data_IF_875733507959
#
_entry.id   IF_875733507959
#
_cell.length_a   1.000
_cell.length_b   1.000
_cell.length_c   1.000
_cell.angle_alpha   90.00
_cell.angle_beta   90.00
_cell.angle_gamma   90.00
#
_symmetry.space_group_name_H-M   'P 1'
#
loop_
_entity.id
_entity.type
_entity.pdbx_description
1 polymer ?
#
# COMPACT_ATOMS: atom_id res chain seq x y z
N UNK A 1 1.89 -79.54 -6.90
CA UNK A 1 2.08 -80.78 -6.02
C UNK A 1 2.36 -81.03 -4.74
N UNK A 2 1.48 -81.27 -3.80
CA UNK A 2 1.55 -81.43 -2.29
C UNK A 2 0.13 -80.59 -2.10
N UNK A 3 -0.71 -80.79 -1.41
CA UNK A 3 -2.12 -80.38 -0.50
C UNK A 3 -2.03 -80.82 0.79
N UNK A 4 -2.31 -80.13 1.71
CA UNK A 4 -2.81 -80.56 3.05
C UNK A 4 -2.45 -79.33 4.44
N UNK A 5 -3.45 -78.99 4.84
CA UNK A 5 -4.91 -79.04 5.54
C UNK A 5 -5.38 -78.30 6.52
N UNK A 6 -6.75 -78.00 6.59
CA UNK A 6 -8.06 -77.98 7.61
C UNK A 6 -8.09 -77.59 8.61
N UNK A 7 -8.88 -76.35 8.65
CA UNK A 7 -9.35 -75.92 10.17
C UNK A 7 -11.16 -74.92 9.33
N UNK A 8 -11.49 -75.59 9.29
CA UNK A 8 -13.03 -74.99 9.22
C UNK A 8 -13.96 -75.19 10.57
N UNK A 9 -14.18 -74.15 11.12
CA UNK A 9 -15.98 -73.84 11.54
C UNK A 9 -16.07 -72.81 12.36
N UNK A 10 -17.61 -72.75 11.58
CA UNK A 10 -18.63 -71.80 12.33
C UNK A 10 -18.91 -70.44 12.67
N UNK A 11 -19.44 -69.57 11.92
CA UNK A 11 -20.62 -68.97 12.35
C UNK A 11 -20.94 -68.61 13.83
N UNK A 12 -20.75 -67.14 13.98
CA UNK A 12 -21.70 -66.88 15.38
C UNK A 12 -21.75 -65.26 14.83
N UNK A 13 -23.23 -65.39 14.29
CA UNK A 13 -23.53 -64.28 14.80
C UNK A 13 -23.34 -63.63 16.11
N UNK A 14 -23.39 -62.41 16.33
CA UNK A 14 -23.61 -61.05 16.99
C UNK A 14 -22.63 -59.92 17.70
N UNK A 15 -23.50 -58.75 17.41
CA UNK A 15 -22.77 -57.65 17.93
C UNK A 15 -21.73 -57.10 17.67
N UNK A 16 -21.65 -56.02 16.23
CA UNK A 16 -20.49 -55.23 15.97
C UNK A 16 -21.53 -54.46 14.87
N UNK A 17 -22.64 -53.86 14.86
CA UNK A 17 -23.16 -52.82 14.57
C UNK A 17 -23.34 -52.01 15.12
N UNK A 18 -22.23 -51.21 16.19
CA UNK A 18 -22.50 -49.66 16.40
C UNK A 18 -21.41 -49.01 16.34
N UNK A 19 -21.07 -48.53 14.90
CA UNK A 19 -20.64 -47.43 15.03
C UNK A 19 -22.11 -46.29 14.70
N UNK A 20 -22.08 -45.73 16.04
CA UNK A 20 -22.97 -45.01 16.26
C UNK A 20 -22.37 -43.67 16.17
N UNK A 21 -22.69 -43.08 14.65
CA UNK A 21 -23.00 -41.24 14.76
C UNK A 21 -22.04 -40.79 15.92
N UNK A 22 -20.60 -40.26 16.09
CA UNK A 22 -20.18 -39.18 16.61
C UNK A 22 -20.02 -37.68 16.31
N UNK A 23 -21.56 -37.08 16.42
CA UNK A 23 -21.70 -36.20 16.50
C UNK A 23 -21.41 -35.63 17.87
N UNK A 24 -21.51 -36.14 19.31
CA UNK A 24 -21.12 -35.49 19.93
C UNK A 24 -19.99 -34.97 20.59
N UNK A 25 -18.76 -35.63 20.30
CA UNK A 25 -17.40 -35.65 20.32
C UNK A 25 -16.98 -34.23 19.37
N UNK A 26 -16.99 -34.41 18.48
CA UNK A 26 -16.80 -33.21 17.27
C UNK A 26 -17.03 -31.85 17.98
N UNK A 27 -18.40 -31.88 18.93
CA UNK A 27 -18.73 -30.63 19.16
C UNK A 27 -18.35 -29.99 20.24
N UNK A 28 -18.08 -31.09 21.09
CA UNK A 28 -17.25 -31.26 22.41
C UNK A 28 -15.89 -30.23 22.15
N UNK A 29 -14.92 -30.89 21.03
CA UNK A 29 -13.72 -30.74 20.21
C UNK A 29 -14.29 -29.06 20.21
N UNK A 30 -14.77 -28.88 19.44
CA UNK A 30 -15.20 -27.79 18.32
C UNK A 30 -15.32 -26.50 19.74
N UNK A 31 -16.26 -26.65 20.98
CA UNK A 31 -16.44 -25.88 22.07
C UNK A 31 -15.19 -25.63 22.76
N UNK A 32 -14.13 -26.92 22.76
CA UNK A 32 -13.34 -26.10 23.88
C UNK A 32 -12.20 -25.44 22.84
N UNK A 33 -12.24 -25.72 21.54
CA UNK A 33 -10.99 -25.11 20.70
C UNK A 33 -11.36 -23.66 20.83
N UNK A 34 -13.01 -22.83 20.43
CA UNK A 34 -13.49 -21.86 20.38
C UNK A 34 -13.26 -21.26 22.06
N UNK A 35 -12.79 -21.59 23.23
CA UNK A 35 -13.24 -21.35 24.49
C UNK A 35 -11.73 -21.01 24.97
N UNK A 36 -10.83 -21.78 24.35
CA UNK A 36 -9.35 -21.95 24.46
C UNK A 36 -9.36 -20.28 23.13
N UNK A 37 -9.34 -20.27 22.66
CA UNK A 37 -9.06 -19.87 21.33
C UNK A 37 -9.73 -18.11 21.82
N UNK A 38 -10.91 -18.12 22.35
CA UNK A 38 -11.69 -16.79 22.62
C UNK A 38 -10.40 -16.25 24.09
N UNK A 39 -10.42 -16.91 24.95
CA UNK A 39 -9.42 -17.15 25.70
C UNK A 39 -8.03 -16.47 25.80
N UNK A 40 -7.19 -17.00 24.45
CA UNK A 40 -5.87 -16.39 23.61
C UNK A 40 -5.96 -14.96 23.64
N UNK A 41 -7.13 -14.87 22.36
CA UNK A 41 -6.75 -13.71 21.68
C UNK A 41 -7.61 -12.76 23.01
N UNK A 42 -8.76 -12.79 24.22
CA UNK A 42 -8.54 -11.82 25.23
C UNK A 42 -7.29 -11.65 26.20
N UNK A 43 -6.57 -12.67 26.27
CA UNK A 43 -5.14 -12.52 27.13
C UNK A 43 -4.35 -11.88 25.78
N UNK A 44 -4.20 -11.80 24.72
CA UNK A 44 -3.62 -10.83 23.98
C UNK A 44 -4.18 -9.60 23.49
N UNK A 45 -5.40 -9.74 23.88
CA UNK A 45 -6.15 -7.87 23.26
C UNK A 45 -6.08 -7.10 25.36
N UNK A 46 -5.99 -7.95 26.07
CA UNK A 46 -5.58 -7.49 27.26
C UNK A 46 -4.19 -7.43 27.39
N UNK A 47 -3.39 -7.19 27.10
CA UNK A 47 -1.62 -7.01 26.61
C UNK A 47 -1.13 -7.86 27.85
N UNK A 48 -1.53 -8.42 28.38
CA UNK A 48 -1.30 -9.53 29.70
C UNK A 48 0.06 -10.87 28.51
N UNK A 49 -0.54 -11.13 27.63
CA UNK A 49 0.59 -11.75 26.69
C UNK A 49 0.58 -11.08 25.53
N UNK A 50 2.50 -10.56 25.32
CA UNK A 50 3.08 -10.26 24.02
C UNK A 50 2.14 -10.93 22.60
N UNK A 51 1.70 -9.95 21.89
CA UNK A 51 1.46 -10.79 20.60
C UNK A 51 2.39 -10.95 19.39
N UNK A 52 3.67 -10.03 19.86
CA UNK A 52 5.03 -10.21 19.50
C UNK A 52 6.33 -10.45 20.53
N UNK A 53 6.84 -11.01 19.63
CA UNK A 53 8.12 -11.14 20.31
C UNK A 53 9.51 -11.33 19.89
N UNK A 54 10.74 -11.32 20.36
CA UNK A 54 12.13 -11.60 19.32
C UNK A 54 11.81 -12.35 18.49
N UNK A 55 11.37 -13.90 18.71
CA UNK A 55 11.29 -14.58 17.58
C UNK A 55 10.28 -14.84 16.87
N UNK A 56 9.16 -14.20 17.48
CA UNK A 56 7.89 -13.54 16.12
C UNK A 56 8.15 -12.01 15.99
N UNK A 57 8.57 -11.67 15.17
CA UNK A 57 8.49 -9.82 14.98
C UNK A 57 7.83 -9.39 14.21
N UNK A 58 7.45 -8.16 14.94
CA UNK A 58 6.39 -7.43 13.97
C UNK A 58 7.12 -6.76 12.92
N UNK A 59 6.16 -6.78 11.79
CA UNK A 59 6.58 -5.79 10.82
C UNK A 59 6.09 -4.62 11.06
N UNK A 60 6.92 -3.38 10.49
CA UNK A 60 6.97 -2.30 11.11
C UNK A 60 7.18 -1.47 9.73
N UNK A 61 6.92 -0.30 9.19
CA UNK A 61 7.16 0.75 8.34
C UNK A 61 7.30 2.11 9.02
N UNK A 62 8.61 2.60 8.94
CA UNK A 62 8.56 3.60 9.35
C UNK A 62 8.85 4.69 8.13
N UNK A 63 8.47 5.66 7.92
CA UNK A 63 8.39 6.68 6.77
C UNK A 63 8.92 8.09 7.12
N UNK A 64 9.80 8.32 6.32
CA UNK A 64 9.51 10.02 6.08
C UNK A 64 9.21 10.18 5.00
N UNK A 65 7.45 11.01 5.45
CA UNK A 65 6.55 11.81 4.37
C UNK A 65 6.72 12.99 4.07
N UNK A 66 6.96 13.62 3.14
CA UNK A 66 7.21 14.71 2.61
C UNK A 66 5.91 15.20 1.51
N UNK A 67 4.45 16.01 2.19
CA UNK A 67 2.89 15.77 1.50
C UNK A 67 2.81 16.82 1.05
N UNK A 68 3.26 17.48 -0.71
CA UNK A 68 3.20 18.45 -0.99
C UNK A 68 1.69 18.40 -2.33
N UNK A 69 0.86 17.63 -1.49
CA UNK A 69 -0.59 17.17 -2.27
C UNK A 69 -1.52 18.46 -2.12
N UNK A 70 -1.05 19.33 -0.98
CA UNK A 70 -2.06 20.56 -0.63
C UNK A 70 -1.65 21.79 -0.16
N UNK A 71 -2.48 22.89 -0.27
CA UNK A 71 -2.41 23.82 -0.51
C UNK A 71 -0.33 24.11 0.23
N UNK A 72 -0.53 23.42 0.90
CA UNK A 72 0.75 23.79 2.37
C UNK A 72 0.99 22.65 2.35
N UNK A 73 2.72 22.45 2.30
CA UNK A 73 3.37 21.33 2.12
C UNK A 73 3.50 21.25 3.73
N UNK A 74 3.23 19.71 3.72
CA UNK A 74 3.80 18.97 4.90
C UNK A 74 4.65 17.96 5.62
N UNK A 75 5.33 17.50 6.31
CA UNK A 75 6.18 16.96 6.69
C UNK A 75 5.99 16.15 7.94
N UNK A 76 6.23 15.13 7.90
CA UNK A 76 6.26 13.94 9.26
C UNK A 76 6.63 12.67 8.94
N UNK A 77 6.87 11.69 10.30
CA UNK A 77 7.40 10.36 10.14
C UNK A 77 6.10 9.68 10.59
N UNK A 78 5.55 8.69 9.61
CA UNK A 78 4.79 8.25 9.37
C UNK A 78 5.37 6.45 9.70
N UNK A 79 4.69 6.26 10.93
CA UNK A 79 4.95 4.59 11.72
C UNK A 79 3.59 3.59 11.45
N UNK A 80 3.94 2.99 10.61
CA UNK A 80 2.34 2.13 10.57
C UNK A 80 2.97 0.40 9.89
N UNK A 81 1.86 -0.71 10.53
CA UNK A 81 2.21 -1.97 10.47
C UNK A 81 0.62 -2.43 9.11
N UNK A 82 1.01 -3.33 8.66
CA UNK A 82 -0.32 -4.08 7.99
C UNK A 82 -0.52 -5.03 8.51
N UNK A 83 -0.28 -5.68 9.74
CA UNK A 83 0.11 -6.42 10.63
C UNK A 83 -1.61 -5.75 11.21
N UNK A 84 -2.80 -6.69 11.60
CA UNK A 84 -3.96 -6.10 12.54
C UNK A 84 -3.76 -5.42 14.09
N UNK A 85 -3.91 -4.53 14.50
CA UNK A 85 -3.91 -4.15 16.25
C UNK A 85 -3.32 -2.76 15.81
N UNK A 86 -3.24 -1.96 17.20
CA UNK A 86 -2.58 -0.28 17.32
C UNK A 86 -1.01 -0.49 17.38
N UNK A 87 -0.64 0.49 17.41
CA UNK A 87 1.16 0.60 17.53
C UNK A 87 1.33 1.53 19.14
N UNK A 88 0.42 1.78 19.53
CA UNK A 88 0.37 2.38 20.61
C UNK A 88 1.65 2.60 21.73
N UNK A 89 1.80 0.86 22.21
CA UNK A 89 3.03 0.50 22.67
C UNK A 89 4.22 0.74 22.31
N UNK A 90 4.20 0.31 21.23
CA UNK A 90 5.35 0.95 19.91
C UNK A 90 5.86 2.41 20.33
N UNK A 91 4.83 3.20 19.59
CA UNK A 91 4.99 4.32 19.44
C UNK A 91 5.47 4.67 21.49
N UNK A 92 4.93 4.82 22.22
CA UNK A 92 5.31 4.94 23.59
C UNK A 92 6.99 4.58 23.73
N UNK A 93 6.99 3.35 23.13
CA UNK A 93 8.46 2.75 23.73
C UNK A 93 9.52 3.85 23.24
N UNK A 94 9.28 4.30 21.42
CA UNK A 94 10.13 5.01 21.20
C UNK A 94 10.49 6.51 21.34
N UNK A 95 9.41 7.48 22.03
CA UNK A 95 9.18 8.15 22.76
C UNK A 95 9.96 9.50 21.61
N UNK A 96 9.43 9.46 20.53
CA UNK A 96 9.74 10.23 19.69
C UNK A 96 8.43 11.49 19.13
N UNK A 97 7.68 11.28 20.30
CA UNK A 97 6.03 12.03 19.99
C UNK A 97 5.18 11.82 18.96
N UNK A 98 4.90 10.05 18.68
CA UNK A 98 3.78 10.09 18.23
C UNK A 98 2.23 9.64 18.63
N UNK A 99 1.64 10.50 17.90
CA UNK A 99 0.10 10.23 18.17
C UNK A 99 -0.45 9.20 16.88
N UNK A 100 -0.96 8.60 17.28
CA UNK A 100 -1.73 6.88 17.11
C UNK A 100 -3.43 6.92 16.71
N UNK A 101 -3.67 6.93 15.56
CA UNK A 101 -4.91 6.42 15.15
C UNK A 101 -5.43 6.35 13.88
N UNK A 102 -6.75 5.74 13.69
CA UNK A 102 -7.31 6.16 12.27
C UNK A 102 -7.28 7.07 11.19
N UNK A 103 -7.26 8.34 12.07
CA UNK A 103 -7.54 9.49 11.28
C UNK A 103 -6.18 10.00 10.39
N UNK A 104 -5.12 9.00 10.97
CA UNK A 104 -4.05 9.45 10.74
C UNK A 104 -3.47 8.77 9.22
N UNK A 105 -4.53 8.63 8.50
CA UNK A 105 -4.58 8.02 7.61
C UNK A 105 -3.65 8.63 6.12
N UNK A 106 -2.63 7.25 5.55
CA UNK A 106 -1.52 8.38 4.46
C UNK A 106 -1.66 7.30 3.02
N UNK A 107 -2.02 7.87 2.30
CA UNK A 107 -2.31 7.36 1.04
C UNK A 107 -1.09 7.48 0.08
N UNK A 108 0.10 6.05 0.23
CA UNK A 108 0.90 5.74 -0.41
C UNK A 108 1.07 5.49 -1.74
N UNK A 109 -0.09 6.14 -2.70
CA UNK A 109 -0.68 6.02 -3.70
C UNK A 109 -0.92 4.91 -4.38
N UNK A 110 -2.21 4.37 -3.84
CA UNK A 110 -3.39 3.34 -3.14
C UNK A 110 -2.29 1.96 -2.64
N UNK A 111 -1.40 2.44 -1.81
CA UNK A 111 -1.13 1.53 -0.78
C UNK A 111 -1.51 2.26 0.93
N UNK A 112 -2.66 1.91 1.00
CA UNK A 112 -3.28 3.02 2.34
C UNK A 112 -2.82 2.33 3.32
N UNK A 113 -1.99 2.96 4.65
CA UNK A 113 -1.94 2.83 5.89
C UNK A 113 -3.40 2.98 6.87
N UNK A 114 -3.75 2.16 6.62
CA UNK A 114 -5.33 2.21 7.82
C UNK A 114 -5.44 2.82 8.97
N UNK A 115 -4.12 2.59 9.75
CA UNK A 115 -3.63 2.93 11.06
C UNK A 115 -2.48 3.08 10.98
N UNK A 116 -1.85 4.70 11.80
CA UNK A 116 -0.74 5.04 11.91
C UNK A 116 -0.57 6.00 12.83
N UNK A 117 0.97 6.19 13.36
CA UNK A 117 1.20 6.81 14.14
C UNK A 117 2.27 7.79 13.51
N UNK A 118 1.79 9.12 13.96
CA UNK A 118 2.20 10.42 13.32
C UNK A 118 3.37 10.92 13.83
N UNK A 119 4.65 11.63 14.16
CA UNK A 119 5.20 12.51 14.92
C UNK A 119 5.81 13.73 13.76
N UNK A 120 5.75 15.01 13.68
CA UNK A 120 5.79 16.37 13.15
C UNK A 120 6.99 16.38 13.82
N UNK A 121 7.79 16.02 14.83
CA UNK A 121 8.90 16.38 15.41
C UNK A 121 9.92 16.34 14.43
N UNK A 122 10.52 17.62 14.40
CA UNK A 122 11.84 18.08 13.38
C UNK A 122 11.75 17.84 12.32
N UNK A 123 10.50 17.45 11.57
CA UNK A 123 10.26 16.84 10.18
C UNK A 123 10.76 17.16 9.04
N UNK A 124 11.21 18.61 9.39
CA UNK A 124 11.50 19.76 8.23
C UNK A 124 12.98 19.62 8.07
N UNK A 125 14.05 18.26 8.63
CA UNK A 125 15.35 17.99 8.29
C UNK A 125 15.53 16.63 7.82
N UNK A 126 16.26 16.96 6.46
CA UNK A 126 16.92 15.44 5.89
C UNK A 126 16.15 15.43 4.20
N UNK A 127 15.15 16.36 4.40
CA UNK A 127 15.46 16.03 3.15
C UNK A 127 15.59 17.86 2.04
N UNK A 128 15.31 17.88 0.87
CA UNK A 128 15.61 18.92 0.03
C UNK A 128 14.44 18.92 -0.83
N UNK A 129 14.22 20.55 -0.95
CA UNK A 129 13.08 20.84 -1.64
C UNK A 129 13.08 20.53 -3.18
N UNK A 130 14.43 20.29 -3.72
CA UNK A 130 14.67 19.54 -4.76
C UNK A 130 14.21 18.00 -5.34
N UNK A 131 14.15 17.75 -4.65
CA UNK A 131 13.28 16.46 -4.49
C UNK A 131 12.10 16.27 -4.38
N UNK A 132 11.56 17.01 -3.88
CA UNK A 132 9.98 17.43 -4.24
C UNK A 132 9.71 17.19 -5.49
N UNK A 133 8.47 15.98 -5.36
CA UNK A 133 8.05 15.65 -7.22
C UNK A 133 7.12 16.83 -7.98
N UNK A 134 7.14 17.18 -9.04
CA UNK A 134 6.30 18.47 -9.36
C UNK A 134 5.15 17.43 -10.56
N UNK A 135 4.11 17.89 -10.51
CA UNK A 135 3.12 17.34 -11.39
C UNK A 135 2.50 19.02 -12.24
N UNK A 136 2.59 19.78 -13.41
CA UNK A 136 2.02 20.64 -13.70
C UNK A 136 1.60 20.84 -14.93
N UNK A 137 0.20 21.17 -15.36
CA UNK A 137 -0.76 21.09 -16.41
C UNK A 137 0.37 21.97 -17.33
N UNK A 138 1.01 21.35 -18.20
CA UNK A 138 1.57 22.30 -19.52
C UNK A 138 0.67 22.52 -20.68
N UNK A 139 -1.33 21.62 -21.19
CA UNK A 139 -1.40 22.10 -21.91
C UNK A 139 -3.08 21.68 -21.59
N UNK A 140 -3.64 22.38 -22.19
CA UNK A 140 -5.19 21.63 -21.54
C UNK A 140 -6.44 22.41 -23.07
N UNK A 141 -6.48 21.34 -23.35
CA UNK A 141 -7.01 21.79 -24.93
C UNK A 141 -8.65 21.22 -24.89
N UNK A 142 -9.79 21.88 -25.69
CA UNK A 142 -11.06 21.13 -25.18
C UNK A 142 -10.51 19.95 -27.11
N UNK A 143 -11.20 19.29 -27.22
CA UNK A 143 -10.51 18.07 -28.41
C UNK A 143 -10.93 18.79 -29.33
N UNK A 144 -10.03 18.58 -31.06
CA UNK A 144 -10.48 18.56 -32.01
C UNK A 144 -11.07 17.94 -32.99
N UNK A 145 -11.51 17.72 -34.11
CA UNK A 145 -12.43 17.09 -34.89
C UNK A 145 -13.17 16.08 -34.38
N UNK A 146 -13.77 15.20 -34.54
CA UNK A 146 -14.38 13.80 -34.14
C UNK A 146 -14.71 13.74 -32.64
N UNK A 147 -13.39 14.18 -31.77
CA UNK A 147 -13.44 13.73 -30.57
C UNK A 147 -13.04 15.20 -29.94
N UNK A 148 -14.35 15.64 -29.48
CA UNK A 148 -14.50 16.84 -28.44
C UNK A 148 -14.29 16.49 -27.03
N UNK A 149 -13.67 15.39 -26.73
CA UNK A 149 -13.07 15.22 -25.34
C UNK A 149 -11.88 16.38 -24.69
N UNK A 150 -12.01 16.83 -23.39
CA UNK A 150 -11.00 17.29 -22.98
C UNK A 150 -10.03 16.67 -23.11
N UNK A 151 -8.31 17.21 -23.78
CA UNK A 151 -7.37 16.82 -23.25
C UNK A 151 -6.62 17.40 -22.26
N UNK A 152 -5.40 16.87 -21.28
CA UNK A 152 -5.15 17.43 -20.62
C UNK A 152 -3.40 16.78 -20.89
N UNK A 153 -2.58 17.79 -21.00
CA UNK A 153 -1.30 17.20 -20.74
C UNK A 153 -0.60 17.71 -19.44
N UNK A 154 0.38 16.37 -18.90
CA UNK A 154 1.02 16.82 -17.50
C UNK A 154 2.14 16.82 -17.91
N UNK A 155 3.01 18.11 -17.38
CA UNK A 155 4.91 17.76 -16.90
C UNK A 155 4.76 16.61 -15.84
N UNK A 156 5.43 15.69 -15.43
CA UNK A 156 5.84 15.21 -14.39
C UNK A 156 7.37 15.04 -14.16
N UNK A 157 7.91 15.78 -12.91
CA UNK A 157 8.90 16.36 -12.46
C UNK A 157 9.23 15.02 -11.19
N UNK A 158 10.36 13.98 -11.01
CA UNK A 158 10.46 12.91 -10.10
C UNK A 158 10.97 13.41 -8.95
N UNK A 159 11.54 14.84 -8.80
CA UNK A 159 12.79 15.23 -7.90
C UNK A 159 14.00 14.59 -8.03
N UNK A 160 14.18 13.84 -9.14
CA UNK A 160 15.39 13.05 -9.33
C UNK A 160 15.65 11.60 -8.88
N UNK A 161 14.33 11.24 -8.13
CA UNK A 161 13.45 10.08 -8.15
C UNK A 161 13.49 9.00 -9.14
N UNK A 162 14.18 7.49 -8.94
CA UNK A 162 14.25 6.72 -9.89
C UNK A 162 13.11 5.66 -10.08
N UNK A 163 12.42 5.48 -8.93
CA UNK A 163 11.32 5.35 -8.57
C UNK A 163 9.87 5.64 -8.03
N UNK A 164 8.87 5.43 -8.42
CA UNK A 164 7.29 6.08 -8.51
C UNK A 164 6.69 5.61 -8.86
N UNK A 165 5.52 5.63 -7.77
CA UNK A 165 4.04 5.22 -8.55
C UNK A 165 2.91 6.34 -8.89
N UNK A 166 2.28 6.50 -10.20
CA UNK A 166 1.78 7.17 -10.03
C UNK A 166 0.39 6.54 -10.30
N UNK A 167 -0.69 7.08 -9.91
CA UNK A 167 -2.23 6.90 -9.39
C UNK A 167 -2.86 7.64 -10.16
N UNK A 168 -3.90 7.24 -11.52
CA UNK A 168 -4.33 8.01 -12.31
C UNK A 168 -6.45 7.39 -11.87
N UNK A 169 -7.35 8.76 -11.70
CA UNK A 169 -8.39 8.54 -11.66
C UNK A 169 -9.50 8.19 -13.02
N UNK A 170 -9.21 6.57 -13.10
CA UNK A 170 -10.07 6.49 -14.07
C UNK A 170 -11.90 6.67 -14.10
N UNK A 171 -12.16 6.83 -13.26
CA UNK A 171 -13.63 7.93 -12.96
C UNK A 171 -13.89 8.93 -13.85
N UNK A 172 -12.76 9.94 -13.96
CA UNK A 172 -13.34 10.74 -14.52
C UNK A 172 -11.99 10.75 -16.11
N UNK A 173 -10.88 10.22 -15.90
CA UNK A 173 -10.33 9.61 -17.09
C UNK A 173 -10.77 8.37 -17.97
N UNK A 174 -10.79 8.35 -19.61
CA UNK A 174 -10.92 7.53 -20.31
C UNK A 174 -9.84 6.57 -20.52
N UNK A 175 -9.03 7.55 -20.81
CA UNK A 175 -7.20 6.62 -21.35
C UNK A 175 -6.55 8.06 -21.17
N UNK A 176 -4.69 7.52 -21.38
CA UNK A 176 -3.82 8.55 -21.42
C UNK A 176 -2.78 7.62 -22.24
N UNK A 177 -2.06 8.50 -22.21
CA UNK A 177 -0.26 7.84 -22.65
C UNK A 177 1.00 8.45 -21.88
N UNK A 178 2.16 8.24 -22.28
CA UNK A 178 2.57 8.26 -20.73
C UNK A 178 4.51 8.42 -22.20
N UNK A 179 4.58 9.32 -21.93
CA UNK A 179 5.75 9.08 -22.61
C UNK A 179 7.08 9.28 -21.50
N UNK A 180 8.54 9.70 -21.98
CA UNK A 180 9.78 10.04 -21.57
C UNK A 180 10.37 11.25 -22.33
N UNK A 181 10.58 12.29 -21.46
CA UNK A 181 11.22 13.33 -22.04
C UNK A 181 9.94 14.76 -22.09
N UNK A 182 10.83 16.12 -22.61
CA UNK A 182 9.85 17.87 -22.98
C UNK A 182 10.32 17.55 -24.20
N UNK A 183 11.20 17.27 -24.91
CA UNK A 183 11.21 17.30 -26.48
C UNK A 183 10.78 16.28 -27.30
N UNK A 184 10.26 16.74 -28.86
CA UNK A 184 9.63 15.97 -29.85
C UNK A 184 10.61 14.84 -30.11
N UNK A 185 12.06 15.09 -30.18
CA UNK A 185 13.64 14.63 -30.90
C UNK A 185 13.57 13.12 -30.20
N UNK A 186 13.81 12.73 -28.39
CA UNK A 186 13.54 12.28 -27.79
C UNK A 186 12.80 10.98 -27.56
N UNK A 187 11.36 11.41 -27.51
CA UNK A 187 10.28 11.14 -27.43
C UNK A 187 10.13 9.27 -27.73
N UNK A 188 10.53 8.51 -26.39
CA UNK A 188 10.10 7.28 -26.52
C UNK A 188 8.71 7.13 -25.62
N UNK A 189 7.77 6.41 -26.29
CA UNK A 189 6.55 6.45 -25.58
C UNK A 189 6.40 5.51 -24.90
N UNK A 190 6.41 5.05 -23.34
CA UNK A 190 6.43 4.28 -22.85
C UNK A 190 4.76 3.45 -22.72
N UNK A 191 3.47 4.28 -22.47
CA UNK A 191 2.50 3.89 -22.84
C UNK A 191 1.61 4.70 -23.64
N UNK A 192 1.50 3.83 -24.64
CA UNK A 192 0.46 3.91 -26.09
C UNK A 192 -1.19 3.80 -25.57
N UNK A 193 -1.86 4.94 -26.22
CA UNK A 193 -3.47 4.89 -26.35
C UNK A 193 -3.84 3.80 -26.70
N UNK A 194 -4.64 3.03 -25.56
CA UNK A 194 -5.48 1.54 -25.68
C UNK A 194 -4.63 0.48 -25.42
N UNK A 195 -3.31 0.81 -25.01
CA UNK A 195 -3.04 0.08 -24.60
C UNK A 195 -3.18 -0.92 -23.17
N UNK A 196 -3.75 -0.16 -22.90
CA UNK A 196 -4.90 0.03 -20.92
C UNK A 196 -5.88 -1.30 -21.13
N UNK A 197 -5.78 -2.59 -20.45
CA UNK A 197 -6.73 -3.54 -19.86
C UNK A 197 -7.98 -2.70 -20.09
N UNK A 198 -8.84 -3.29 -20.34
CA UNK A 198 -10.49 -2.61 -20.61
C UNK A 198 -10.99 -3.26 -19.08
N UNK A 199 -11.91 -2.24 -18.93
CA UNK A 199 -12.72 -2.85 -17.58
C UNK A 199 -12.21 -2.44 -16.68
N UNK A 200 -11.24 -0.89 -16.37
CA UNK A 200 -10.70 -1.06 -14.23
C UNK A 200 -11.58 0.44 -13.92
N UNK A 201 -12.89 0.53 -13.17
CA UNK A 201 -12.96 1.45 -12.50
C UNK A 201 -12.44 1.96 -11.32
N UNK A 202 -12.15 3.17 -10.58
CA UNK A 202 -10.99 3.71 -9.61
C UNK A 202 -9.63 3.86 -9.91
N UNK A 203 -9.00 3.52 -9.60
CA UNK A 203 -7.74 4.17 -9.62
C UNK A 203 -6.50 3.06 -10.17
N UNK A 204 -6.58 3.28 -11.37
CA UNK A 204 -5.61 2.89 -12.39
C UNK A 204 -3.72 3.13 -11.23
N UNK A 205 -2.57 2.08 -11.11
CA UNK A 205 -1.48 2.40 -11.21
C UNK A 205 -0.51 2.06 -11.67
N UNK A 206 0.29 2.57 -11.82
CA UNK A 206 1.52 2.58 -12.77
C UNK A 206 2.86 2.75 -11.88
N UNK A 207 3.76 1.71 -11.84
CA UNK A 207 5.01 1.87 -10.54
C UNK A 207 6.19 1.37 -12.10
N UNK A 208 6.96 2.83 -11.66
CA UNK A 208 8.21 2.58 -12.46
C UNK A 208 9.09 2.61 -11.51
N UNK A 209 10.25 1.83 -12.00
CA UNK A 209 11.66 1.40 -10.91
C UNK A 209 13.04 1.18 -11.46
N UNK A 210 13.54 2.06 -12.06
CA UNK A 210 14.63 2.40 -12.69
C UNK A 210 16.46 2.47 -11.99
N UNK A 211 17.52 2.50 -12.81
CA UNK A 211 18.19 2.72 -12.14
C UNK A 211 19.13 3.85 -12.22
N UNK A 212 20.39 4.13 -11.79
CA UNK A 212 20.60 5.67 -12.04
C UNK A 212 20.79 6.48 -12.60
N UNK A 213 20.67 6.15 -14.30
CA UNK A 213 20.41 6.67 -15.46
C UNK A 213 18.89 6.71 -15.81
N UNK A 214 17.81 6.24 -15.18
CA UNK A 214 16.76 5.93 -15.69
C UNK A 214 16.04 7.59 -15.83
N UNK A 215 15.11 7.94 -16.42
CA UNK A 215 14.07 8.86 -16.52
C UNK A 215 13.47 9.72 -15.76
N UNK A 216 13.48 11.01 -15.14
CA UNK A 216 13.13 11.62 -14.16
C UNK A 216 11.91 12.34 -14.67
N UNK A 217 11.78 12.91 -16.07
CA UNK A 217 11.05 13.67 -16.69
C UNK A 217 10.09 12.65 -17.64
N UNK A 218 8.83 13.03 -17.40
CA UNK A 218 7.79 12.58 -18.41
C UNK A 218 6.99 13.66 -18.74
N UNK A 219 5.70 13.23 -19.80
CA UNK A 219 4.78 13.53 -20.15
C UNK A 219 3.63 13.20 -20.48
N UNK A 220 2.51 13.43 -19.54
CA UNK A 220 1.21 12.31 -19.62
C UNK A 220 -0.02 13.38 -20.09
N UNK A 221 -0.49 12.36 -21.22
CA UNK A 221 -1.65 13.14 -21.88
C UNK A 221 -2.67 12.31 -21.12
N UNK A 222 -3.73 13.12 -20.34
CA UNK A 222 -5.28 12.60 -20.41
C UNK A 222 -6.07 12.82 -21.23
N UNK A 223 -7.00 11.52 -21.75
CA UNK A 223 -8.24 11.98 -22.08
C UNK A 223 -9.12 11.64 -21.19
N UNK A 224 -10.01 12.73 -21.35
CA UNK A 224 -10.98 12.78 -20.19
C UNK A 224 -12.58 12.19 -20.83
N UNK A 225 -12.99 11.73 -19.48
CA UNK A 225 -14.54 11.45 -19.96
C UNK A 225 -15.20 12.45 -20.08
N UNK A 226 -16.42 12.10 -21.05
CA UNK A 226 -17.57 13.07 -21.47
C UNK A 226 -18.57 12.78 -20.07
N UNK A 227 -19.18 13.94 -19.48
CA UNK A 227 -19.95 14.16 -18.75
C UNK A 227 -20.40 13.63 -17.14
N UNK A 228 -18.96 14.01 -16.80
CA UNK A 228 -18.15 13.45 -15.49
C UNK A 228 -18.92 14.50 -14.48
N UNK A 229 -19.39 13.77 -13.35
CA UNK A 229 -20.20 14.59 -12.44
C UNK A 229 -19.73 15.42 -11.55
N UNK A 230 -19.87 16.89 -11.27
CA UNK A 230 -18.84 17.91 -10.42
C UNK A 230 -18.37 17.13 -9.00
N UNK A 231 -18.68 16.02 -8.41
CA UNK A 231 -18.75 15.87 -6.96
C UNK A 231 -17.32 14.79 -7.52
N UNK A 232 -16.89 14.25 -8.30
CA UNK A 232 -15.71 13.75 -8.97
C UNK A 232 -14.40 14.61 -9.78
N UNK A 233 -14.93 16.34 -10.24
CA UNK A 233 -14.05 16.91 -10.16
C UNK A 233 -13.25 17.31 -8.87
N UNK A 234 -14.25 17.31 -7.84
CA UNK A 234 -13.51 18.16 -6.53
C UNK A 234 -12.08 17.21 -6.01
N UNK A 235 -11.88 15.56 -6.27
CA UNK A 235 -10.88 14.81 -6.50
C UNK A 235 -9.41 15.27 -7.10
N UNK A 236 -8.38 14.72 -6.49
CA UNK A 236 -7.40 14.89 -7.38
C UNK A 236 -7.62 13.77 -8.40
N UNK A 237 -7.10 14.46 -9.81
CA UNK A 237 -6.88 13.25 -10.76
C UNK A 237 -5.24 12.47 -11.04
N UNK A 238 -4.74 13.19 -10.55
CA UNK A 238 -3.06 12.04 -10.06
C UNK A 238 -3.16 12.29 -9.01
N UNK A 239 -2.11 11.19 -8.33
CA UNK A 239 -1.64 11.18 -7.43
C UNK A 239 -0.18 10.39 -7.73
N UNK A 240 0.86 11.12 -7.09
CA UNK A 240 2.34 10.64 -7.24
C UNK A 240 2.73 10.85 -5.59
N UNK A 241 3.83 9.33 -5.96
CA UNK A 241 4.86 8.94 -4.68
C UNK A 241 6.08 8.58 -5.65
N UNK A 242 6.76 9.53 -5.05
CA UNK A 242 8.06 9.03 -5.36
C UNK A 242 9.10 8.85 -4.05
N UNK A 243 9.98 7.59 -3.97
CA UNK A 243 10.80 6.92 -3.38
C UNK A 243 11.65 7.34 -3.22
N UNK A 244 12.91 7.63 -2.03
CA UNK A 244 13.85 7.83 -1.91
C UNK A 244 14.59 6.48 -0.85
N UNK A 245 15.84 5.80 -1.48
CA UNK A 245 16.31 5.03 -0.38
C UNK A 245 17.44 5.92 0.50
N UNK A 246 17.41 6.72 1.02
CA UNK A 246 17.76 7.85 2.34
C UNK A 246 17.16 7.17 3.52
N UNK A 247 17.91 6.97 4.46
CA UNK A 247 17.64 7.14 5.93
C UNK A 247 17.77 9.28 6.36
N UNK A 248 16.73 9.14 6.85
CA UNK A 248 16.48 10.79 7.05
C UNK A 248 16.85 10.76 8.83
N UNK A 249 17.55 11.93 9.59
CA UNK A 249 17.90 11.72 11.26
C UNK A 249 16.97 11.51 11.66
N UNK A 250 15.63 11.43 11.43
CA UNK A 250 14.30 11.05 12.22
C UNK A 250 13.95 9.96 12.34
N UNK A 251 13.96 9.48 11.06
CA UNK A 251 13.91 8.28 10.75
C UNK A 251 15.06 6.97 11.59
N UNK A 252 16.05 7.48 11.21
CA UNK A 252 17.39 7.12 12.38
C UNK A 252 17.30 6.95 13.55
N UNK A 253 16.77 8.06 14.04
CA UNK A 253 15.94 8.05 15.89
C UNK A 253 15.18 7.19 15.80
N UNK A 254 14.09 7.06 15.29
CA UNK A 254 13.14 5.80 15.48
C UNK A 254 13.35 4.40 15.35
N UNK A 255 14.39 4.65 14.28
CA UNK A 255 14.82 3.02 13.65
C UNK A 255 15.74 2.58 15.03
N UNK A 256 16.36 3.52 15.51
CA UNK A 256 17.59 2.70 16.79
C UNK A 256 16.53 2.78 17.96
N UNK A 257 15.55 3.26 18.40
CA UNK A 257 14.50 2.87 19.42
C UNK A 257 13.12 2.09 18.97
N UNK A 258 12.97 1.69 17.65
CA UNK A 258 12.11 0.52 17.92
C UNK A 258 12.36 -0.87 18.86
N UNK A 259 11.35 -1.34 19.46
CA UNK A 259 11.32 -2.27 20.58
C UNK A 259 11.99 -3.62 19.25
N UNK A 260 13.12 -4.23 19.96
CA UNK A 260 13.84 -5.59 19.55
C UNK A 260 12.56 -6.54 18.97
N UNK A 261 11.48 -6.26 19.15
CA UNK A 261 10.26 -7.48 18.88
C UNK A 261 9.82 -6.81 17.27
N UNK A 262 10.01 -5.07 16.79
CA UNK A 262 9.56 -5.04 15.99
C UNK A 262 10.74 -4.89 14.44
N UNK A 263 10.81 -5.26 13.61
CA UNK A 263 11.39 -5.25 12.54
C UNK A 263 10.86 -3.99 11.11
N UNK A 264 12.09 -3.20 10.59
CA UNK A 264 11.49 -2.76 8.89
C UNK A 264 11.08 -3.74 8.54
N UNK A 265 9.75 -3.39 7.62
CA UNK A 265 8.99 -3.92 6.72
C UNK A 265 9.41 -3.45 5.76
N UNK A 266 9.65 -4.23 4.14
CA UNK A 266 9.90 -3.69 2.75
C UNK A 266 9.34 -4.78 1.89
N UNK A 267 7.81 -4.34 0.94
CA UNK A 267 7.65 -4.95 0.24
C UNK A 267 8.19 -4.40 -1.25
N UNK A 268 7.74 -4.58 -2.48
CA UNK A 268 8.05 -4.35 -3.68
C UNK A 268 7.39 -2.55 -4.05
N UNK A 269 6.04 -2.55 -3.41
CA UNK A 269 5.23 -1.65 -3.18
C UNK A 269 5.40 -0.61 -2.10
N UNK A 270 5.49 -1.32 -0.82
CA UNK A 270 5.81 -0.26 -0.03
C UNK A 270 6.79 0.69 0.04
N UNK A 271 6.63 2.43 0.31
CA UNK A 271 7.63 3.09 -0.10
C UNK A 271 8.88 3.17 0.95
N UNK A 272 9.89 3.42 0.36
CA UNK A 272 11.50 3.49 0.79
C UNK A 272 11.36 4.48 2.37
N UNK A 273 12.00 4.47 3.26
CA UNK A 273 12.50 5.29 4.69
C UNK A 273 12.05 6.62 4.34
N UNK A 274 12.24 7.49 2.63
CA UNK A 274 11.72 9.04 2.95
C UNK A 274 10.92 8.92 1.86
N UNK A 275 9.31 9.28 1.03
CA UNK A 275 8.45 9.26 0.54
C UNK A 275 8.56 10.71 0.20
N UNK A 276 8.08 11.45 -1.21
CA UNK A 276 7.28 12.27 -1.58
C UNK A 276 6.62 11.79 -1.62
N UNK A 277 4.99 13.33 -1.70
CA UNK A 277 3.29 12.65 -1.68
C UNK A 277 2.99 13.68 -2.89
N UNK A 278 2.76 14.08 -3.94
CA UNK A 278 2.30 15.55 -4.74
C UNK A 278 0.69 14.93 -5.56
N UNK A 279 0.11 15.90 -5.96
CA UNK A 279 -1.54 15.52 -6.66
C UNK A 279 -1.86 16.71 -7.62
N UNK A 280 -2.25 16.24 -8.65
CA UNK A 280 -2.79 17.27 -9.77
C UNK A 280 -4.79 17.25 -9.38
N UNK A 281 -4.98 18.29 -9.03
CA UNK A 281 -6.53 18.72 -8.57
C UNK A 281 -7.24 18.13 -10.52
N UNK A 282 -8.24 18.42 -10.75
CA UNK A 282 -9.02 18.62 -11.77
C UNK A 282 -9.28 19.73 -12.35
N UNK A 283 -9.20 20.69 -11.54
CA UNK A 283 -9.28 21.94 -11.71
C UNK A 283 -8.00 22.93 -11.41
N UNK A 284 -7.46 23.69 -12.28
CA UNK A 284 -6.65 24.49 -11.46
C UNK A 284 -7.05 25.62 -10.51
#
# INVERSE_FOLDING_TARGET
MIIYHRGGRSDTRSGLHRIFQNNGSKRSIVTALCIITALSLALVASGFLPAFTEDTARAVNVVHVVDASGEEQASFISLFSNTPGNLNVEAEQIKEGFSCGRENKVDFVSFEAKYSCVSKKDAEVGWDKSDVPVLRVVNDEKGRGDDERRIMAVSMETGGSSRWILGIDMEVVEDFTLQVGEEEEDEELMIGRGEKSSGEDGWHQIQFSGGKKAPTKFVLKLYQKKGVEKKKMQRPVLKLRTDFDRITPQVQRVLERLPTYCSQFGKSTSPFTLAFLASLPYTK
#
